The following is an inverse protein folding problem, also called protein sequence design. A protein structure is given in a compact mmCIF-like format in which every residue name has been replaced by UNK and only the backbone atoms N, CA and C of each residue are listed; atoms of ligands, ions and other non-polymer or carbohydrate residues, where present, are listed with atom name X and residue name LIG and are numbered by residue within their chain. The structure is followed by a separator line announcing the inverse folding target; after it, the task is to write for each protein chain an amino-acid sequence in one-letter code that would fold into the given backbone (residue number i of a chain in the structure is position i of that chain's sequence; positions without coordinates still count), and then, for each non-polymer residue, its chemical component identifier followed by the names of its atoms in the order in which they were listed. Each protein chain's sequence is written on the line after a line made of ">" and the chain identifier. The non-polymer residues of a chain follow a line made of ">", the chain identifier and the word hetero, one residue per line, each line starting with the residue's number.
data_IF_416790407342
#
_entry.id   IF_416790407342
#
_cell.length_a   1.000
_cell.length_b   1.000
_cell.length_c   1.000
_cell.angle_alpha   90.00
_cell.angle_beta   90.00
_cell.angle_gamma   90.00
#
_symmetry.space_group_name_H-M   'P 1'
#
loop_
_entity.id
_entity.type
_entity.pdbx_description
1 polymer ?
#
# COMPACT_ATOMS: atom_id res chain seq x y z
N UNK A 1 -2.95 17.40 -6.46
CA UNK A 1 -2.13 16.26 -6.13
C UNK A 1 -2.10 15.16 -6.47
N UNK A 2 -3.87 14.36 -6.11
CA UNK A 2 -3.83 12.87 -6.51
C UNK A 2 -3.55 12.76 -7.91
N UNK A 3 -3.93 13.14 -9.13
CA UNK A 3 -3.56 13.09 -10.46
C UNK A 3 -1.97 12.98 -10.98
N UNK A 4 -1.54 13.66 -10.45
CA UNK A 4 0.17 14.02 -10.48
C UNK A 4 0.74 12.71 -9.73
N UNK A 5 0.47 12.64 -8.32
CA UNK A 5 1.24 11.43 -7.70
C UNK A 5 0.58 10.13 -8.32
N UNK A 6 -0.30 9.90 -9.00
CA UNK A 6 -0.91 8.56 -9.58
C UNK A 6 -0.39 8.62 -11.34
N UNK A 7 0.28 9.83 -11.58
CA UNK A 7 1.31 9.46 -12.40
C UNK A 7 2.64 9.03 -12.47
N UNK A 8 2.60 9.51 -11.60
CA UNK A 8 4.61 9.63 -10.62
C UNK A 8 4.41 8.02 -10.15
N UNK A 9 4.00 7.49 -9.56
CA UNK A 9 4.59 6.76 -8.54
C UNK A 9 4.39 5.18 -9.03
N UNK A 10 4.12 5.15 -10.58
CA UNK A 10 4.41 3.63 -11.06
C UNK A 10 5.64 3.48 -12.11
N UNK A 11 6.05 5.21 -12.00
CA UNK A 11 7.14 5.26 -13.37
C UNK A 11 8.88 5.01 -12.96
N UNK A 12 9.19 5.03 -11.11
CA UNK A 12 9.98 4.70 -10.59
C UNK A 12 10.51 3.16 -11.32
N UNK A 13 9.45 2.05 -10.63
CA UNK A 13 9.43 0.55 -10.84
C UNK A 13 9.80 0.15 -12.30
N UNK A 14 9.19 1.33 -13.55
CA UNK A 14 9.11 1.00 -14.61
C UNK A 14 10.33 1.00 -15.37
N UNK A 15 10.87 2.39 -14.66
CA UNK A 15 12.30 2.78 -14.72
C UNK A 15 13.70 1.75 -14.03
N UNK A 16 13.33 1.24 -13.39
CA UNK A 16 14.10 0.23 -12.46
C UNK A 16 13.79 -1.35 -13.29
N UNK A 17 12.67 -1.69 -13.53
CA UNK A 17 12.73 -3.05 -14.70
C UNK A 17 13.28 -3.14 -15.67
N UNK A 18 13.50 -1.83 -16.19
CA UNK A 18 13.59 -1.53 -17.85
C UNK A 18 15.41 -1.54 -17.85
N UNK A 19 15.65 -0.45 -17.32
CA UNK A 19 17.12 0.51 -17.07
C UNK A 19 18.08 -0.80 -16.30
N UNK A 20 17.61 -1.30 -15.97
CA UNK A 20 18.49 -2.29 -14.86
C UNK A 20 18.64 -3.83 -14.69
N UNK A 21 19.60 -4.24 -14.84
CA UNK A 21 19.72 -6.32 -15.30
C UNK A 21 19.18 -6.33 -14.29
N UNK A 22 18.63 -7.78 -14.71
CA UNK A 22 18.03 -8.39 -13.18
C UNK A 22 18.89 -8.95 -12.31
N UNK A 23 19.64 -9.07 -12.02
CA UNK A 23 20.66 -9.12 -10.63
C UNK A 23 20.62 -7.70 -10.40
N UNK A 24 20.44 -6.24 -10.51
CA UNK A 24 20.56 -5.55 -9.73
C UNK A 24 19.05 -4.31 -9.25
N UNK A 25 18.46 -5.25 -10.56
CA UNK A 25 16.70 -4.56 -9.80
C UNK A 25 16.24 -4.83 -8.52
N UNK A 26 16.93 -5.99 -7.42
CA UNK A 26 16.35 -5.88 -6.15
C UNK A 26 17.25 -4.63 -5.66
N UNK A 27 18.30 -4.27 -5.65
CA UNK A 27 19.50 -3.40 -5.33
C UNK A 27 18.87 -1.69 -5.66
N UNK A 28 18.26 -1.32 -6.86
CA UNK A 28 17.67 -0.09 -7.23
C UNK A 28 16.51 0.21 -6.76
N UNK A 29 15.74 -1.34 -6.32
CA UNK A 29 14.73 -1.18 -5.78
C UNK A 29 14.28 -0.77 -4.15
N UNK A 30 15.15 -1.83 -3.58
CA UNK A 30 15.84 -1.18 -2.31
C UNK A 30 16.21 -0.05 -1.87
N UNK A 31 16.70 0.42 -3.04
CA UNK A 31 17.14 2.26 -2.41
C UNK A 31 16.17 3.20 -2.72
N UNK A 32 15.11 2.82 -4.27
CA UNK A 32 13.69 3.94 -4.16
C UNK A 32 12.69 3.41 -2.98
N UNK A 33 12.94 2.41 -2.55
CA UNK A 33 11.99 1.80 -1.49
C UNK A 33 11.94 2.43 -0.01
N UNK A 34 13.24 2.66 0.53
CA UNK A 34 13.84 3.44 1.27
C UNK A 34 13.51 4.91 1.05
N UNK A 35 13.77 5.66 0.20
CA UNK A 35 13.29 6.91 0.15
C UNK A 35 11.86 7.23 0.07
N UNK A 36 10.92 6.22 -0.38
CA UNK A 36 9.71 6.26 -0.77
C UNK A 36 9.14 6.17 1.02
N UNK A 37 9.55 4.97 1.88
CA UNK A 37 9.31 4.64 3.46
C UNK A 37 9.92 5.80 3.63
N UNK A 38 11.16 6.79 4.23
CA UNK A 38 11.67 7.44 4.82
C UNK A 38 10.85 8.76 5.30
N UNK A 39 10.10 9.25 3.90
CA UNK A 39 9.45 10.50 3.83
C UNK A 39 8.21 10.62 4.81
N UNK A 40 7.42 9.38 4.34
CA UNK A 40 6.73 9.28 5.65
C UNK A 40 7.38 8.85 7.29
N UNK A 41 7.85 8.82 7.16
CA UNK A 41 9.03 8.59 8.57
C UNK A 41 8.76 9.50 9.42
N UNK A 42 9.70 10.26 8.84
CA UNK A 42 9.99 12.10 8.82
C UNK A 42 9.21 13.23 9.47
N UNK A 43 8.01 12.56 8.18
CA UNK A 43 7.67 13.54 7.75
C UNK A 43 6.34 14.41 8.98
N UNK A 44 5.97 13.43 9.91
CA UNK A 44 5.39 14.23 10.95
C UNK A 44 6.12 14.54 12.04
N UNK A 45 7.40 14.36 12.29
CA UNK A 45 8.14 15.03 13.06
C UNK A 45 8.45 16.98 12.19
N UNK A 46 8.95 16.63 10.85
CA UNK A 46 9.42 18.10 10.81
C UNK A 46 7.61 18.89 10.44
N UNK A 47 6.61 17.77 9.94
CA UNK A 47 5.48 18.53 9.79
C UNK A 47 4.89 19.53 11.28
N UNK A 48 5.26 18.58 12.14
CA UNK A 48 4.95 19.16 13.82
C UNK A 48 5.99 20.33 14.00
N UNK A 49 6.67 20.44 14.11
CA UNK A 49 7.66 21.54 14.28
C UNK A 49 7.22 22.95 13.27
N UNK A 50 7.16 22.68 12.20
CA UNK A 50 6.60 23.64 11.30
C UNK A 50 5.12 24.16 11.24
N UNK A 51 4.40 23.41 11.75
CA UNK A 51 2.83 23.47 12.09
C UNK A 51 3.27 24.35 13.83
N UNK A 52 4.24 23.98 14.27
CA UNK A 52 4.17 25.14 16.09
C UNK A 52 4.98 26.10 15.90
N UNK A 53 5.86 26.20 15.03
CA UNK A 53 6.66 27.51 14.76
C UNK A 53 5.97 28.73 13.79
N UNK A 54 5.50 28.34 12.68
CA UNK A 54 4.75 28.68 11.75
C UNK A 54 3.38 28.43 10.74
N UNK A 55 2.48 27.83 11.86
CA UNK A 55 1.17 27.68 11.41
C UNK A 55 1.70 26.11 10.76
N UNK A 56 -0.33 25.81 10.15
CA UNK A 56 -0.12 24.59 9.47
C UNK A 56 -0.07 24.93 8.05
N UNK A 57 -0.01 26.44 7.54
CA UNK A 57 0.22 26.52 6.21
C UNK A 57 1.66 26.72 5.35
N UNK A 58 2.48 26.30 6.10
CA UNK A 58 3.85 26.15 5.88
C UNK A 58 4.17 24.70 5.93
N UNK A 59 3.35 23.53 6.21
CA UNK A 59 3.68 22.39 5.67
C UNK A 59 3.57 22.66 3.98
N UNK A 60 2.30 23.21 3.32
CA UNK A 60 2.45 22.92 2.15
C UNK A 60 3.43 23.83 1.34
N UNK A 61 3.73 24.88 1.60
CA UNK A 61 5.20 25.13 1.67
C UNK A 61 6.25 24.60 1.67
N UNK A 62 6.63 23.67 2.43
CA UNK A 62 7.95 22.83 2.90
C UNK A 62 7.83 21.86 1.46
N UNK A 63 6.35 21.71 0.69
CA UNK A 63 6.89 20.66 -0.27
C UNK A 63 7.56 21.50 -1.88
N UNK A 64 7.12 22.30 -1.46
CA UNK A 64 7.56 23.52 -2.81
C UNK A 64 9.01 23.20 -2.96
N UNK A 65 9.91 23.78 -2.23
CA UNK A 65 11.61 22.89 -2.47
C UNK A 65 11.88 21.55 -2.96
N UNK A 66 11.26 20.45 -2.13
CA UNK A 66 11.91 19.37 -3.08
C UNK A 66 11.48 19.00 -3.79
N UNK A 67 9.61 19.44 -5.01
CA UNK A 67 9.15 20.00 -6.07
C UNK A 67 10.39 20.25 -6.96
N UNK A 68 10.67 21.47 -6.58
CA UNK A 68 11.60 22.17 -7.60
C UNK A 68 12.98 21.24 -7.80
N UNK A 69 13.64 20.76 -6.44
CA UNK A 69 14.52 19.84 -6.74
C UNK A 69 14.51 18.50 -7.25
N UNK A 70 13.61 17.99 -6.91
CA UNK A 70 12.60 16.70 -7.99
C UNK A 70 12.69 16.88 -9.50
N UNK A 71 12.25 18.24 -9.90
CA UNK A 71 12.39 19.06 -11.11
C UNK A 71 13.32 18.85 -11.97
N UNK A 72 14.37 19.64 -10.82
CA UNK A 72 16.15 19.64 -11.65
C UNK A 72 16.39 18.54 -11.72
N UNK A 73 16.40 17.67 -10.57
CA UNK A 73 17.18 16.03 -11.05
C UNK A 73 16.81 15.17 -12.26
N UNK A 74 15.28 15.20 -12.36
CA UNK A 74 14.24 14.41 -13.32
C UNK A 74 15.06 15.06 -14.48
N UNK A 75 15.38 16.38 -14.94
CA UNK A 75 14.97 17.19 -15.95
C UNK A 75 17.15 16.95 -16.64
N UNK A 76 17.83 16.39 -15.14
CA UNK A 76 19.13 16.28 -15.39
C UNK A 76 19.63 15.11 -15.92
N UNK A 77 18.73 14.07 -15.11
CA UNK A 77 19.18 12.71 -15.31
C UNK A 77 18.53 11.28 -15.52
N UNK A 78 16.96 12.10 -15.99
CA UNK A 78 15.99 10.84 -16.97
C UNK A 78 16.03 11.18 -18.20
N UNK A 79 16.57 9.87 -19.23
CA UNK A 79 16.82 10.10 -20.49
C UNK A 79 15.05 10.91 -20.93
N UNK A 80 14.85 11.86 -22.08
CA UNK A 80 14.00 12.01 -22.69
C UNK A 80 13.61 10.74 -23.38
N UNK A 81 14.22 9.52 -23.73
CA UNK A 81 14.27 8.24 -24.63
C UNK A 81 13.23 7.53 -23.25
N UNK A 82 12.47 6.48 -24.05
CA UNK A 82 12.23 5.67 -23.10
C UNK A 82 13.49 4.56 -22.81
N UNK A 83 13.59 4.42 -21.41
CA UNK A 83 14.03 3.15 -20.90
C UNK A 83 14.34 2.14 -21.55
N UNK A 84 15.25 0.90 -22.05
CA UNK A 84 15.26 -0.20 -22.38
C UNK A 84 15.56 0.30 -24.19
N UNK A 85 15.47 1.26 -24.72
CA UNK A 85 15.76 1.74 -26.33
C UNK A 85 14.39 1.81 -27.33
N UNK A 86 12.71 1.49 -26.01
CA UNK A 86 12.16 1.31 -27.26
C UNK A 86 11.84 2.89 -27.88
N UNK A 87 11.65 2.63 -29.00
CA UNK A 87 10.93 4.33 -29.42
C UNK A 87 9.61 4.69 -28.46
N UNK A 88 9.53 5.37 -28.34
CA UNK A 88 8.19 6.02 -28.27
C UNK A 88 7.33 5.92 -29.15
N UNK A 89 6.12 5.40 -29.20
CA UNK A 89 5.14 5.11 -30.42
C UNK A 89 4.54 6.65 -30.63
N UNK A 90 5.27 7.36 -31.71
CA UNK A 90 5.03 8.49 -32.29
C UNK A 90 3.14 8.76 -32.28
N UNK A 91 2.83 7.71 -32.81
CA UNK A 91 1.39 7.36 -32.92
C UNK A 91 0.82 7.02 -31.90
N UNK A 92 0.66 7.38 -30.58
CA UNK A 92 0.12 7.03 -29.29
C UNK A 92 -0.94 6.36 -29.19
N UNK A 93 -1.42 5.33 -28.55
CA UNK A 93 -2.66 4.71 -28.27
C UNK A 93 -3.59 5.23 -28.15
N UNK A 94 -4.90 5.76 -28.57
CA UNK A 94 -5.95 6.12 -27.62
C UNK A 94 -5.92 5.74 -26.66
N UNK A 95 -5.91 6.90 -25.77
CA UNK A 95 -6.57 6.32 -24.27
C UNK A 95 -8.13 5.86 -24.27
N UNK A 96 -8.04 4.82 -23.45
CA UNK A 96 -9.34 4.45 -22.59
C UNK A 96 -9.92 5.38 -22.06
N UNK A 97 -10.53 6.65 -22.32
CA UNK A 97 -11.35 7.57 -20.99
C UNK A 97 -12.67 6.77 -20.79
N UNK A 98 -13.10 5.94 -21.12
CA UNK A 98 -14.56 5.31 -20.91
C UNK A 98 -14.00 4.06 -19.77
N UNK A 99 -13.20 3.23 -19.63
CA UNK A 99 -12.58 2.51 -19.18
C UNK A 99 -11.79 3.33 -17.94
N UNK A 100 -11.04 4.39 -17.84
CA UNK A 100 -10.60 4.88 -17.02
C UNK A 100 -11.68 6.06 -16.27
N UNK A 101 -12.90 6.66 -16.67
CA UNK A 101 -14.12 7.12 -15.99
C UNK A 101 -14.64 5.77 -15.07
N UNK A 102 -14.55 4.41 -15.33
CA UNK A 102 -15.50 3.83 -15.12
C UNK A 102 -14.47 3.40 -13.72
N UNK A 103 -13.45 2.87 -13.80
CA UNK A 103 -12.59 2.73 -12.83
C UNK A 103 -12.25 3.50 -11.55
N UNK A 104 -12.34 5.13 -12.12
CA UNK A 104 -12.56 5.90 -10.71
C UNK A 104 -13.84 6.56 -10.08
N UNK A 105 -14.76 6.54 -11.41
CA UNK A 105 -16.37 6.21 -10.52
C UNK A 105 -16.34 5.13 -9.54
N UNK A 106 -15.91 3.63 -9.54
CA UNK A 106 -16.14 2.52 -9.19
C UNK A 106 -15.34 2.87 -7.80
N UNK A 107 -13.78 3.38 -8.24
CA UNK A 107 -13.12 2.83 -6.81
C UNK A 107 -13.44 4.58 -6.26
N UNK A 108 -14.01 5.86 -6.78
CA UNK A 108 -14.70 6.29 -5.67
C UNK A 108 -15.68 6.17 -4.85
N UNK A 109 -16.72 5.85 -5.75
CA UNK A 109 -17.84 5.03 -4.82
C UNK A 109 -17.38 3.99 -3.78
N UNK A 110 -16.75 3.14 -4.48
CA UNK A 110 -16.20 1.95 -3.05
C UNK A 110 -15.34 2.84 -2.13
N UNK A 111 -14.82 3.91 -2.05
CA UNK A 111 -14.08 3.95 -1.09
C UNK A 111 -14.96 4.99 0.08
N UNK A 112 -15.70 5.76 -1.05
CA UNK A 112 -17.13 6.64 0.03
C UNK A 112 -18.15 5.71 0.98
N UNK A 113 -17.77 4.90 -0.17
CA UNK A 113 -19.37 3.50 0.54
C UNK A 113 -18.59 2.94 1.64
N UNK A 114 -17.30 2.76 1.60
CA UNK A 114 -16.69 1.87 2.89
C UNK A 114 -16.48 2.73 3.77
N UNK A 115 -15.87 4.40 3.65
CA UNK A 115 -16.36 5.50 4.65
C UNK A 115 -17.78 5.67 5.58
N UNK A 116 -18.62 5.39 4.45
CA UNK A 116 -20.12 5.66 4.77
C UNK A 116 -20.88 4.83 5.48
N UNK A 117 -19.99 3.56 5.86
CA UNK A 117 -20.35 2.07 6.74
C UNK A 117 -19.63 3.02 7.99
N UNK A 118 -19.14 3.37 8.44
CA UNK A 118 -18.12 3.93 9.98
C UNK A 118 -19.77 4.82 10.33
N UNK A 119 -20.05 5.87 9.90
CA UNK A 119 -20.97 7.00 10.44
C UNK A 119 -22.00 7.69 9.52
N UNK A 120 -22.35 7.04 8.52
CA UNK A 120 -23.29 7.20 7.41
C UNK A 120 -24.41 6.59 7.72
N UNK A 121 -25.43 6.96 6.51
CA UNK A 121 -26.72 6.25 6.45
C UNK A 121 -27.12 4.67 5.98
N UNK A 122 -27.34 3.68 6.34
CA UNK A 122 -26.93 2.51 5.62
C UNK A 122 -27.32 2.56 4.25
N UNK A 123 -28.78 3.17 4.15
CA UNK A 123 -28.85 3.47 2.50
C UNK A 123 -28.16 4.18 1.42
N UNK A 124 -27.46 5.46 1.90
CA UNK A 124 -26.33 6.14 1.42
C UNK A 124 -25.10 5.19 1.36
N UNK A 125 -24.76 4.40 2.42
CA UNK A 125 -23.25 3.30 1.92
C UNK A 125 -23.98 2.35 0.90
N UNK A 126 -25.14 1.82 0.86
CA UNK A 126 -25.72 0.45 -0.24
C UNK A 126 -25.57 1.15 -1.21
N UNK A 127 -25.79 2.33 -1.28
CA UNK A 127 -26.26 2.98 -2.89
C UNK A 127 -24.76 3.31 -3.51
N UNK A 128 -23.83 3.83 -2.60
CA UNK A 128 -22.48 3.65 -3.14
C UNK A 128 -21.41 2.55 -3.30
N UNK A 129 -21.87 1.62 -2.67
CA UNK A 129 -21.38 0.32 -2.82
C UNK A 129 -21.84 -0.39 -3.79
N UNK A 130 -23.24 -0.47 -3.73
CA UNK A 130 -24.36 -0.72 -5.17
C UNK A 130 -23.58 0.13 -6.65
N UNK A 131 -22.93 1.20 -6.95
CA UNK A 131 -22.32 1.95 -7.48
C UNK A 131 -21.26 1.70 -8.21
N UNK A 132 -20.65 1.55 -6.89
CA UNK A 132 -18.92 0.98 -7.35
C UNK A 132 -18.72 -0.28 -8.25
N UNK A 133 -20.11 -1.72 -7.49
CA UNK A 133 -20.12 -2.39 -8.00
C UNK A 133 -20.28 -3.07 -9.06
N UNK A 134 -21.81 -2.10 -9.83
CA UNK A 134 -22.16 -1.58 -11.22
C UNK A 134 -21.05 -1.02 -11.63
N UNK A 135 -19.85 -0.24 -11.66
CA UNK A 135 -19.12 0.20 -12.50
C UNK A 135 -18.17 -0.55 -12.94
N UNK A 136 -17.32 -0.98 -11.42
CA UNK A 136 -16.52 -2.44 -11.63
C UNK A 136 -16.71 -3.10 -12.78
N UNK A 137 -17.95 -3.88 -12.21
CA UNK A 137 -18.00 -4.89 -13.64
C UNK A 137 -18.22 -4.10 -14.61
N UNK A 138 -18.66 -3.33 -14.97
CA UNK A 138 -18.79 -2.95 -16.55
C UNK A 138 -17.13 -2.56 -16.79
N UNK A 139 -16.66 -1.81 -16.21
CA UNK A 139 -14.86 -1.47 -16.25
C UNK A 139 -14.53 -3.12 -16.53
N UNK A 140 -14.52 -3.92 -15.82
CA UNK A 140 -13.84 -5.19 -16.07
C UNK A 140 -14.85 -5.79 -17.50
N UNK A 141 -15.93 -5.83 -17.55
CA UNK A 141 -16.74 -6.28 -19.31
C UNK A 141 -16.48 -5.51 -20.05
N UNK A 142 -15.72 -4.10 -19.85
CA UNK A 142 -15.43 -3.06 -21.01
C UNK A 142 -13.66 -3.66 -21.58
N UNK A 143 -13.04 -3.87 -20.18
CA UNK A 143 -11.55 -3.85 -20.66
C UNK A 143 -11.62 -5.47 -21.44
N UNK A 144 -12.55 -6.56 -20.89
CA UNK A 144 -13.02 -7.76 -21.80
C UNK A 144 -12.85 -7.77 -23.02
N UNK A 145 -13.98 -6.96 -23.17
CA UNK A 145 -14.19 -6.68 -24.87
C UNK A 145 -13.38 -6.28 -25.48
N UNK A 146 -12.68 -4.63 -25.01
CA UNK A 146 -11.51 -4.15 -25.75
C UNK A 146 -10.41 -5.43 -25.98
N UNK A 147 -9.93 -6.14 -25.15
CA UNK A 147 -9.13 -7.04 -24.93
C UNK A 147 -9.23 -8.14 -26.50
N UNK A 148 -10.30 -8.52 -26.38
CA UNK A 148 -10.78 -9.20 -27.70
C UNK A 148 -11.06 -8.51 -28.78
N UNK A 149 -11.42 -7.35 -29.19
CA UNK A 149 -11.51 -6.71 -30.19
C UNK A 149 -10.14 -6.59 -30.53
N UNK A 150 -9.06 -6.02 -29.84
CA UNK A 150 -7.95 -5.56 -30.38
C UNK A 150 -7.24 -7.48 -31.00
N UNK A 151 -7.46 -8.42 -29.70
CA UNK A 151 -6.80 -9.49 -30.58
C UNK A 151 -7.47 -10.09 -31.81
N UNK A 152 -8.37 -9.39 -32.93
CA UNK A 152 -8.80 -9.49 -33.73
C UNK A 152 -8.57 -8.42 -34.77
N UNK A 153 -8.24 -7.35 -34.32
CA UNK A 153 -7.69 -6.13 -34.82
C UNK A 153 -6.57 -5.45 -34.23
N UNK A 154 -5.22 -5.71 -34.77
CA UNK A 154 -4.04 -5.61 -33.82
C UNK A 154 -3.45 -3.74 -34.27
N UNK A 155 -3.90 -3.51 -34.77
CA UNK A 155 -3.44 -2.56 -35.96
C UNK A 155 -4.83 -1.42 -35.85
N UNK A 156 -5.75 -1.82 -35.31
CA UNK A 156 -7.17 -0.72 -34.86
C UNK A 156 -7.84 -0.70 -33.59
N UNK A 157 -7.51 0.63 -32.86
CA UNK A 157 -8.45 -0.08 -31.60
C UNK A 157 -7.51 1.55 -30.18
N UNK A 158 -8.22 1.15 -29.31
CA UNK A 158 -8.30 2.03 -28.55
C UNK A 158 -7.17 0.43 -27.46
N UNK A 159 -6.06 0.82 -26.58
CA UNK A 159 -5.19 0.35 -25.57
C UNK A 159 -6.29 -0.26 -24.63
N UNK A 160 -6.18 -1.32 -24.19
CA UNK A 160 -7.12 -1.38 -22.85
C UNK A 160 -6.29 -0.81 -21.71
N UNK A 161 -6.66 0.04 -20.66
CA UNK A 161 -6.67 0.69 -19.61
C UNK A 161 -5.73 -0.40 -19.16
N UNK A 162 -6.46 -1.54 -18.55
CA UNK A 162 -5.68 -2.77 -17.58
C UNK A 162 -5.95 -3.82 -18.77
N UNK A 163 -4.36 -4.66 -19.16
CA UNK A 163 -4.67 -6.03 -19.58
C UNK A 163 -5.36 -6.97 -18.97
N UNK A 164 -6.47 -7.65 -18.79
CA UNK A 164 -6.62 -8.51 -18.08
C UNK A 164 -5.76 -9.74 -18.15
N UNK A 165 -5.34 -10.14 -19.34
CA UNK A 165 -4.23 -11.03 -19.39
C UNK A 165 -3.02 -11.51 -18.50
N UNK A 166 -3.09 -10.24 -17.87
CA UNK A 166 -1.83 -10.27 -16.79
C UNK A 166 -2.14 -11.33 -15.37
N UNK A 167 -3.44 -11.57 -15.09
CA UNK A 167 -4.20 -12.37 -14.39
C UNK A 167 -4.35 -13.93 -14.67
N UNK A 168 -3.87 -14.20 -15.83
CA UNK A 168 -3.85 -15.05 -16.46
C UNK A 168 -2.78 -16.29 -15.86
N UNK A 169 -1.00 -15.15 -15.91
CA UNK A 169 -0.18 -15.62 -15.50
C UNK A 169 -0.52 -16.00 -13.62
N UNK A 170 -0.24 -17.02 -13.25
CA UNK A 170 -0.64 -17.32 -11.52
C UNK A 170 0.75 -16.61 -10.71
N UNK A 171 1.70 -16.28 -11.34
CA UNK A 171 2.61 -15.06 -10.40
C UNK A 171 1.74 -13.42 -10.08
N UNK A 172 1.53 -13.44 -11.05
CA UNK A 172 1.11 -11.94 -11.23
C UNK A 172 -0.56 -11.99 -10.56
N UNK A 173 -0.94 -12.59 -10.74
CA UNK A 173 -2.64 -13.10 -9.85
C UNK A 173 -2.20 -13.11 -8.67
N UNK A 174 -1.10 -13.93 -8.15
CA UNK A 174 -1.07 -13.96 -6.53
C UNK A 174 -0.10 -13.08 -6.09
N UNK A 175 0.56 -12.13 -6.93
CA UNK A 175 0.84 -11.28 -6.61
C UNK A 175 0.27 -9.69 -6.17
N UNK A 176 -0.46 -10.09 -6.84
CA UNK A 176 -1.75 -8.89 -7.16
C UNK A 176 -2.87 -8.80 -6.08
N UNK A 177 -2.68 -10.05 -5.47
CA UNK A 177 -3.53 -10.41 -4.10
C UNK A 177 -2.42 -9.88 -2.95
N UNK A 178 -1.09 -10.50 -2.95
CA UNK A 178 -0.65 -9.95 -2.32
C UNK A 178 0.02 -8.14 -2.28
N UNK A 179 -0.26 -7.90 -2.86
CA UNK A 179 -0.33 -6.12 -2.73
C UNK A 179 -1.18 -5.71 -1.95
N UNK A 180 -2.40 -5.88 -2.73
CA UNK A 180 -3.49 -5.40 -2.00
C UNK A 180 -3.32 -6.09 -0.47
N UNK A 181 -3.49 -7.16 -0.44
CA UNK A 181 -3.29 -7.57 1.14
C UNK A 181 -2.15 -6.58 1.70
N UNK A 182 -0.99 -6.46 1.53
CA UNK A 182 0.35 -5.45 1.97
C UNK A 182 -0.41 -4.07 1.76
N UNK A 183 -1.13 -3.59 1.27
CA UNK A 183 -2.17 -2.28 1.11
C UNK A 183 -2.31 -2.02 2.81
N UNK A 184 -3.29 -3.47 2.88
CA UNK A 184 -4.37 -3.40 4.12
C UNK A 184 -3.04 -3.02 5.51
N UNK A 185 -2.13 -3.98 5.03
CA UNK A 185 -1.35 -4.30 6.90
C UNK A 185 -0.41 -2.67 6.91
N UNK A 186 0.09 -1.91 5.74
CA UNK A 186 0.79 -1.14 6.40
C UNK A 186 -0.04 0.17 6.56
N UNK A 187 -0.85 0.55 5.24
CA UNK A 187 -2.01 1.92 6.00
C UNK A 187 -2.67 1.48 6.96
N UNK A 188 -3.46 0.29 6.99
CA UNK A 188 -4.49 -0.17 8.44
C UNK A 188 -3.39 -0.12 9.61
N UNK A 189 -2.35 -0.53 9.70
CA UNK A 189 -0.84 -0.49 10.95
C UNK A 189 -0.60 0.97 11.79
N UNK A 190 -0.72 1.61 10.17
CA UNK A 190 -0.45 3.18 10.14
C UNK A 190 -1.21 4.14 10.60
N UNK A 191 -2.85 3.89 10.48
CA UNK A 191 -3.83 4.20 11.10
C UNK A 191 -4.14 3.86 12.89
N UNK A 192 -3.88 2.47 12.77
CA UNK A 192 -4.67 1.57 14.11
C UNK A 192 -3.46 1.96 14.99
N UNK A 193 -2.10 1.77 15.08
CA UNK A 193 -1.22 2.08 15.95
C UNK A 193 -1.33 3.50 16.50
N UNK A 194 -1.17 4.54 15.92
CA UNK A 194 -1.19 5.33 16.35
C UNK A 194 -2.37 5.67 17.37
N UNK A 195 -3.60 5.40 16.93
CA UNK A 195 -4.72 5.52 17.21
C UNK A 195 -4.97 4.71 18.97
N UNK A 196 -4.39 3.32 18.71
CA UNK A 196 -4.43 2.38 19.48
C UNK A 196 -3.29 3.16 20.71
N UNK A 197 -2.27 3.66 20.56
CA UNK A 197 -1.46 4.79 21.08
C UNK A 197 -1.83 5.17 22.37
N UNK A 198 -2.99 6.34 21.29
CA UNK A 198 -3.35 7.54 21.96
C UNK A 198 -4.58 7.80 22.08
N UNK A 199 -5.51 6.88 21.73
CA UNK A 199 -7.12 6.76 22.44
C UNK A 199 -7.44 5.02 23.29
N UNK A 200 -6.31 4.51 23.39
CA UNK A 200 -6.00 3.25 23.97
C UNK A 200 -5.08 3.42 25.47
N UNK A 201 -4.04 3.72 25.54
CA UNK A 201 -3.11 3.79 26.21
C UNK A 201 -2.61 5.16 26.38
N UNK A 202 -3.85 6.43 25.86
CA UNK A 202 -4.08 8.05 26.94
C UNK A 202 -2.19 8.69 26.31
N UNK A 203 -1.22 8.32 25.19
CA UNK A 203 -0.12 9.02 25.23
C UNK A 203 -0.42 10.02 24.22
N UNK A 204 0.52 11.05 24.61
CA UNK A 204 0.36 12.34 23.43
C UNK A 204 1.12 12.13 22.37
N UNK A 205 0.23 12.59 21.28
CA UNK A 205 1.00 12.60 19.75
C UNK A 205 2.34 13.16 19.73
N UNK A 206 2.67 13.56 20.48
CA UNK A 206 4.47 13.61 20.45
C UNK A 206 5.26 12.76 20.59
N UNK A 207 4.76 12.16 21.85
CA UNK A 207 5.45 10.63 22.57
C UNK A 207 5.27 9.36 21.24
N UNK A 208 3.54 9.35 20.86
CA UNK A 208 3.83 8.67 19.79
C UNK A 208 4.18 8.62 18.59
N UNK A 209 4.56 9.68 18.00
CA UNK A 209 5.40 10.03 17.19
C UNK A 209 6.71 9.70 17.35
N UNK A 210 7.62 9.85 18.91
CA UNK A 210 8.76 9.56 19.19
C UNK A 210 9.16 8.15 19.29
N UNK A 211 7.85 7.23 19.45
CA UNK A 211 7.73 6.02 19.56
C UNK A 211 7.89 4.96 18.17
N UNK A 212 6.87 5.92 17.47
CA UNK A 212 7.29 5.08 15.85
C UNK A 212 8.08 5.59 15.14
N UNK A 213 8.87 6.76 15.50
CA UNK A 213 10.20 6.59 14.54
C UNK A 213 10.98 6.01 14.51
N UNK A 214 11.63 4.73 15.38
CA UNK A 214 12.64 3.97 15.14
C UNK A 214 12.01 3.08 14.35
N UNK A 215 11.05 2.66 14.23
CA UNK A 215 10.12 1.81 13.53
C UNK A 215 10.16 2.32 11.93
N UNK A 216 10.24 3.42 11.69
CA UNK A 216 10.08 3.98 10.54
C UNK A 216 11.64 3.86 10.10
N UNK A 217 12.43 4.02 10.74
CA UNK A 217 13.70 4.04 10.29
C UNK A 217 14.39 2.49 10.29
N UNK A 218 13.71 1.18 10.91
CA UNK A 218 14.06 0.13 10.69
C UNK A 218 13.19 -0.45 9.58
N UNK A 219 12.22 0.07 9.29
CA UNK A 219 11.52 -0.14 8.02
C UNK A 219 12.66 0.10 6.27
N UNK A 220 12.86 1.48 6.65
CA UNK A 220 13.68 2.13 5.15
C UNK A 220 15.20 1.21 5.39
N UNK A 221 15.87 0.88 6.61
CA UNK A 221 16.92 0.40 6.43
C UNK A 221 16.61 -1.06 6.00
N UNK A 222 15.03 -2.00 6.43
CA UNK A 222 14.94 -3.26 5.97
C UNK A 222 14.98 -3.72 4.69
N UNK A 223 13.97 -2.62 4.15
CA UNK A 223 13.98 -2.06 2.38
C UNK A 223 15.32 -2.41 1.91
N UNK A 224 16.15 -1.27 2.15
CA UNK A 224 17.28 -1.01 1.36
C UNK A 224 18.26 -2.86 1.94
N UNK A 225 17.97 -3.13 2.79
CA UNK A 225 18.73 -5.02 3.00
C UNK A 225 18.16 -6.04 2.15
N UNK A 226 16.63 -5.87 1.98
CA UNK A 226 16.02 -6.58 1.77
C UNK A 226 16.23 -6.70 0.03
N UNK A 227 16.06 -5.37 -0.75
CA UNK A 227 15.95 -5.42 -1.57
C UNK A 227 17.75 -5.67 -2.64
N UNK A 228 18.54 -5.74 -1.83
CA UNK A 228 19.64 -6.32 -2.58
C UNK A 228 19.60 -8.14 -2.15
N UNK A 229 18.89 -8.10 -0.91
CA UNK A 229 18.68 -10.05 -0.69
C UNK A 229 17.67 -10.72 -1.77
N UNK A 230 17.17 -9.71 -2.48
CA UNK A 230 16.02 -10.34 -3.60
C UNK A 230 16.72 -10.50 -5.20
N UNK A 231 17.90 -10.08 -5.26
CA UNK A 231 19.03 -10.41 -5.89
C UNK A 231 19.73 -11.57 -5.78
N UNK A 232 19.63 -12.19 -4.84
CA UNK A 232 20.05 -13.52 -4.20
C UNK A 232 19.28 -14.78 -3.78
N UNK A 233 17.77 -14.01 -3.92
CA UNK A 233 17.01 -15.16 -3.13
C UNK A 233 15.96 -15.09 -3.56
N UNK A 234 14.63 -16.61 -3.87
CA UNK A 234 13.77 -16.33 -4.26
C UNK A 234 12.97 -15.23 -3.97
N UNK A 235 11.85 -14.49 -4.77
CA UNK A 235 11.33 -13.53 -4.14
C UNK A 235 9.45 -14.39 -3.37
N UNK A 236 9.50 -15.47 -3.55
CA UNK A 236 8.04 -15.56 -2.67
C UNK A 236 9.13 -16.24 -1.33
N UNK A 237 10.39 -16.64 -1.21
CA UNK A 237 10.72 -16.78 0.08
C UNK A 237 10.47 -15.44 1.13
N UNK A 238 11.30 -14.75 0.83
CA UNK A 238 11.03 -13.22 1.04
C UNK A 238 9.86 -12.46 1.58
N UNK A 239 8.91 -12.65 0.46
CA UNK A 239 7.36 -12.17 0.88
C UNK A 239 6.90 -13.42 1.84
N UNK A 240 7.01 -14.48 1.98
CA UNK A 240 6.22 -15.60 2.78
C UNK A 240 6.91 -15.02 4.23
N UNK A 241 8.21 -15.16 4.17
CA UNK A 241 9.31 -14.10 5.51
C UNK A 241 8.53 -13.57 6.48
N UNK A 242 8.55 -12.11 5.63
CA UNK A 242 7.42 -11.30 5.46
C UNK A 242 6.72 -10.68 6.15
N UNK A 243 5.46 -11.82 5.67
CA UNK A 243 3.64 -11.73 5.82
C UNK A 243 3.95 -12.90 7.09
N UNK A 244 5.17 -14.02 7.93
CA UNK A 244 4.65 -14.10 8.67
C UNK A 244 5.15 -13.73 10.08
N UNK A 245 6.11 -12.61 9.80
CA UNK A 245 6.62 -11.66 10.70
C UNK A 245 5.64 -10.56 11.08
N UNK A 246 4.79 -10.46 9.88
CA UNK A 246 3.83 -9.07 9.91
C UNK A 246 2.56 -9.61 10.68
N UNK A 247 2.33 -11.01 10.38
CA UNK A 247 1.14 -11.68 11.46
C UNK A 247 1.48 -11.99 12.52
N UNK A 248 2.84 -12.36 12.96
CA UNK A 248 3.51 -12.20 14.35
C UNK A 248 3.61 -11.17 15.11
N UNK A 249 3.58 -9.96 14.46
CA UNK A 249 3.45 -8.61 14.93
C UNK A 249 1.85 -8.67 15.41
N UNK A 250 1.07 -8.45 14.87
CA UNK A 250 0.09 -8.49 14.63
C UNK A 250 -0.70 -9.07 16.10
N UNK A 251 -0.54 -10.08 16.01
CA UNK A 251 -1.01 -11.50 16.66
C UNK A 251 -0.33 -10.90 18.47
N UNK A 252 0.85 -10.39 18.48
CA UNK A 252 2.02 -10.28 19.57
C UNK A 252 1.26 -8.72 19.67
N UNK A 253 0.97 -8.10 19.53
CA UNK A 253 -0.22 -6.84 19.96
C UNK A 253 -0.97 -7.08 21.21
N UNK A 254 -1.37 -8.18 20.82
CA UNK A 254 -2.76 -8.57 21.93
C UNK A 254 -1.47 -9.09 23.13
N UNK A 255 -0.47 -9.27 23.25
CA UNK A 255 0.30 -9.91 24.10
C UNK A 255 0.26 -7.93 25.54
N UNK A 256 0.29 -7.07 24.74
CA UNK A 256 0.88 -5.84 25.69
C UNK A 256 -0.72 -5.81 27.06
N UNK A 257 -0.72 -5.66 27.92
CA UNK A 257 -0.67 -5.67 29.09
C UNK A 257 -1.11 -4.27 29.45
N UNK A 258 -1.83 -3.25 29.70
CA UNK A 258 -1.69 -1.63 29.88
C UNK A 258 -1.43 -1.51 32.00
N UNK A 259 -2.04 -2.84 32.82
CA UNK A 259 -1.78 -2.74 33.66
C UNK A 259 -0.12 -3.15 34.24
N UNK A 260 0.98 -2.94 33.54
CA UNK A 260 2.41 -3.05 33.71
C UNK A 260 2.94 -1.94 32.96
N UNK A 261 2.57 -0.78 33.09
CA UNK A 261 3.30 0.20 32.42
C UNK A 261 4.48 0.74 31.92
N UNK A 262 5.94 -0.27 32.70
CA UNK A 262 7.10 -0.39 32.52
C UNK A 262 7.04 -1.74 30.99
N UNK A 263 6.65 -2.20 30.77
CA UNK A 263 6.51 -3.25 29.64
C UNK A 263 5.71 -2.54 28.36
N UNK A 264 4.53 -2.18 28.39
CA UNK A 264 3.68 -1.49 27.69
C UNK A 264 4.55 -1.37 26.64
N UNK A 265 5.59 0.03 26.92
CA UNK A 265 6.27 0.78 26.04
C UNK A 265 7.09 -0.14 24.79
N UNK A 266 7.87 -0.48 25.82
CA UNK A 266 9.35 -2.19 25.22
C UNK A 266 8.46 -2.64 24.52
N UNK A 267 7.33 -3.59 24.65
CA UNK A 267 6.64 -4.60 24.09
C UNK A 267 6.08 -3.58 22.53
N UNK A 268 5.44 -2.97 22.77
CA UNK A 268 4.69 -1.65 21.91
C UNK A 268 6.02 -1.47 20.51
N UNK A 269 6.87 -0.85 21.26
CA UNK A 269 8.21 -0.45 20.28
C UNK A 269 8.44 -1.95 19.65
N UNK A 270 8.72 -3.14 20.11
CA UNK A 270 9.22 -4.09 19.81
C UNK A 270 8.49 -4.95 18.73
N UNK A 271 7.04 -4.81 18.85
CA UNK A 271 6.29 -5.36 17.98
C UNK A 271 6.09 -4.67 17.17
N UNK A 272 5.80 -3.02 17.13
CA UNK A 272 5.57 -2.50 15.99
C UNK A 272 6.78 -2.36 14.89
N UNK A 273 8.03 -2.57 15.79
CA UNK A 273 9.54 -2.88 14.59
C UNK A 273 9.87 -4.02 14.38
N UNK A 274 8.65 -5.26 14.73
CA UNK A 274 8.86 -6.53 13.92
C UNK A 274 8.05 -6.59 12.93
N UNK A 275 6.55 -5.94 12.58
CA UNK A 275 5.90 -5.47 11.79
C UNK A 275 6.74 -4.70 10.71
N UNK A 276 7.07 -3.67 11.17
CA UNK A 276 7.86 -2.98 10.27
C UNK A 276 9.09 -3.84 9.33
N UNK A 277 9.88 -4.69 10.00
CA UNK A 277 10.82 -5.48 8.93
C UNK A 277 9.88 -6.54 8.06
N UNK A 278 8.76 -7.11 9.05
CA UNK A 278 7.68 -7.73 7.98
C UNK A 278 7.34 -6.81 6.99
N UNK A 279 7.26 -5.84 6.63
CA UNK A 279 6.95 -4.74 5.28
C UNK A 279 7.86 -4.64 4.73
N UNK A 280 9.13 -4.82 5.15
CA UNK A 280 10.12 -4.20 4.53
C UNK A 280 10.32 -5.39 3.46
N UNK A 281 10.05 -6.64 4.24
CA UNK A 281 10.83 -8.26 3.29
C UNK A 281 9.46 -7.83 2.42
N UNK A 282 8.11 -7.80 2.60
CA UNK A 282 7.59 -7.93 1.09
C UNK A 282 7.23 -6.80 -0.15
N UNK A 283 7.88 -5.22 0.49
CA UNK A 283 7.55 -4.93 -0.78
C UNK A 283 8.46 -4.78 -1.52
N UNK A 284 10.01 -4.47 -1.98
CA UNK A 284 11.07 -4.79 -3.09
C UNK A 284 10.84 -6.68 -3.87
N UNK A 285 10.93 -7.60 -2.81
CA UNK A 285 10.46 -9.10 -3.39
C UNK A 285 8.90 -8.91 -3.82
N UNK A 286 7.75 -8.21 -3.55
CA UNK A 286 6.52 -8.52 -4.03
C UNK A 286 6.43 -7.38 -5.85
N UNK A 287 7.30 -6.27 -6.06
CA UNK A 287 7.30 -5.52 -6.88
C UNK A 287 8.45 -6.48 -8.35
N UNK A 288 9.38 -6.66 -7.46
CA UNK A 288 9.95 -8.00 -8.48
C UNK A 288 9.39 -9.01 -9.02
N UNK A 289 9.16 -9.93 -8.16
CA UNK A 289 8.38 -10.96 -8.36
C UNK A 289 7.07 -10.83 -9.22
N UNK A 290 6.26 -9.97 -9.06
CA UNK A 290 5.32 -10.04 -9.81
C UNK A 290 5.19 -9.90 -11.42
N UNK A 291 6.64 -8.94 -11.08
CA UNK A 291 6.70 -8.84 -12.85
C UNK A 291 7.68 -9.89 -13.50
N UNK A 292 8.03 -10.98 -12.55
CA UNK A 292 9.34 -11.94 -13.60
C UNK A 292 8.24 -12.57 -14.46
N UNK A 293 8.75 -12.92 -15.43
CA UNK A 293 7.97 -13.03 -16.49
C UNK A 293 7.05 -13.14 -17.67
N UNK A 294 6.69 -11.51 -16.97
CA UNK A 294 5.98 -10.75 -17.79
C UNK A 294 6.88 -10.23 -19.30
N UNK A 295 6.14 -10.44 -20.41
CA UNK A 295 6.85 -9.76 -21.19
C UNK A 295 6.82 -8.51 -21.12
N UNK A 296 8.52 -7.76 -21.89
CA UNK A 296 8.51 -6.28 -21.59
C UNK A 296 7.88 -5.27 -21.99
N UNK A 297 6.64 -5.92 -22.82
CA UNK A 297 5.70 -4.66 -23.20
C UNK A 297 4.16 -4.22 -21.96
N UNK A 298 4.50 -5.02 -21.01
CA UNK A 298 3.66 -5.72 -20.20
C UNK A 298 4.01 -5.00 -18.71
N UNK A 299 5.09 -5.04 -18.53
CA UNK A 299 5.84 -4.14 -17.90
C UNK A 299 5.01 -3.12 -16.66
N UNK A 300 5.13 -1.67 -17.78
CA UNK A 300 4.53 -1.04 -17.44
C UNK A 300 3.33 -0.93 -17.00
N UNK A 301 2.09 -1.94 -17.31
CA UNK A 301 0.72 -1.81 -17.09
C UNK A 301 0.87 -3.06 -15.58
N UNK A 302 1.79 -3.74 -15.98
CA UNK A 302 1.96 -4.61 -14.59
C UNK A 302 1.87 -4.16 -13.32
N UNK A 303 2.83 -2.80 -13.20
CA UNK A 303 3.49 -2.38 -12.07
C UNK A 303 2.57 -1.14 -11.88
N UNK A 304 1.41 -0.50 -12.92
CA UNK A 304 0.49 0.36 -12.33
C UNK A 304 -0.54 -0.38 -11.56
N UNK A 305 -0.94 -1.71 -12.18
CA UNK A 305 -1.86 -2.26 -11.63
C UNK A 305 -1.58 -3.01 -10.43
N UNK A 306 0.01 -3.54 -9.65
CA UNK A 306 0.11 -3.56 -8.51
C UNK A 306 0.15 -2.22 -7.48
N UNK A 307 0.69 -1.40 -8.37
CA UNK A 307 0.44 -0.13 -7.52
C UNK A 307 -1.23 0.45 -6.77
N UNK A 308 -1.96 0.30 -7.90
CA UNK A 308 -3.36 0.65 -7.85
C UNK A 308 -4.15 -0.29 -6.42
N UNK A 309 -3.63 -1.71 -6.88
CA UNK A 309 -3.97 -2.84 -5.95
C UNK A 309 -3.67 -2.24 -4.26
N UNK A 310 -2.50 -1.89 -4.33
CA UNK A 310 -1.29 -1.82 -3.06
C UNK A 310 -2.43 -0.63 -2.51
N UNK A 311 -2.62 0.51 -3.26
CA UNK A 311 -3.44 1.65 -2.74
C UNK A 311 -4.68 1.31 -1.85
N UNK A 312 -5.72 0.45 -3.20
CA UNK A 312 -6.72 0.61 -3.32
C UNK A 312 -6.84 -0.25 -1.70
N UNK A 313 -6.12 -1.47 -1.69
CA UNK A 313 -6.17 -2.17 -0.23
C UNK A 313 -5.78 -1.49 1.14
N UNK A 314 -4.75 -0.04 0.77
CA UNK A 314 -4.84 0.53 1.86
C UNK A 314 -5.87 1.16 2.36
N UNK A 315 -6.41 2.18 1.12
CA UNK A 315 -8.04 2.85 1.60
C UNK A 315 -8.91 1.86 2.24
N UNK A 316 -8.92 0.28 1.68
CA UNK A 316 -9.79 -0.81 2.27
C UNK A 316 -9.66 -1.34 3.80
N UNK A 317 -8.14 -0.76 4.16
CA UNK A 317 -7.60 -1.10 5.59
C UNK A 317 -7.38 -0.54 6.11
N UNK A 318 -7.77 0.74 6.15
CA UNK A 318 -8.00 1.59 6.87
C UNK A 318 -9.46 2.19 7.58
N UNK A 319 -10.64 2.14 6.37
CA UNK A 319 -12.04 1.80 6.37
C UNK A 319 -12.38 0.44 7.20
N UNK A 320 -11.37 -0.89 6.67
CA UNK A 320 -11.88 -1.78 7.45
C UNK A 320 -11.31 -1.74 9.51
N UNK A 321 -10.15 -1.42 9.61
CA UNK A 321 -9.71 -1.40 10.49
C UNK A 321 -10.77 0.02 11.80
N UNK A 322 -11.37 0.63 10.96
CA UNK A 322 -11.98 2.04 11.80
C UNK A 322 -13.53 1.32 12.08
N UNK A 323 -13.79 0.40 10.92
CA UNK A 323 -15.64 -0.07 11.07
C UNK A 323 -15.41 -1.33 12.09
N UNK A 324 -14.32 -2.25 12.10
CA UNK A 324 -14.49 -3.09 13.21
C UNK A 324 -13.83 -2.55 14.05
N UNK A 325 -13.10 -1.75 14.37
CA UNK A 325 -12.99 -1.32 16.06
C UNK A 325 -14.54 -0.27 16.79
N UNK A 326 -15.13 0.11 15.76
CA UNK A 326 -15.64 1.02 16.31
C UNK A 326 -17.01 -0.23 16.73
N UNK A 327 -17.49 -1.16 15.79
CA UNK A 327 -18.18 -2.78 15.96
C UNK A 327 -17.58 -3.21 17.31
N UNK A 328 -16.41 -3.01 17.75
CA UNK A 328 -15.74 -3.77 18.49
C UNK A 328 -15.92 -2.89 20.11
N UNK A 329 -15.84 -1.79 19.90
CA UNK A 329 -16.03 -0.96 20.70
C UNK A 329 -17.81 -0.72 21.94
N UNK A 330 -18.65 -0.55 20.22
CA UNK A 330 -19.88 -0.68 20.46
C UNK A 330 -20.22 -1.93 21.53
N UNK A 331 -19.99 -3.47 20.70
CA UNK A 331 -20.44 -4.71 21.65
C UNK A 331 -19.68 -4.78 22.74
N UNK A 332 -17.96 -3.68 23.21
CA UNK A 332 -18.32 -3.39 24.37
C UNK A 332 -18.79 -2.97 25.55
N UNK A 333 -19.67 -1.94 24.98
CA UNK A 333 -20.52 -0.77 25.56
C UNK A 333 -19.47 0.10 25.62
N UNK A 334 -18.56 0.76 24.95
CA UNK A 334 -17.69 1.66 25.47
C UNK A 334 -17.49 2.37 24.10
N UNK A 335 -17.18 3.76 23.91
CA UNK A 335 -17.11 4.93 22.97
C UNK A 335 -15.63 5.24 23.43
N UNK A 336 -14.82 5.50 22.08
CA UNK A 336 -13.59 5.87 21.83
C UNK A 336 -12.97 6.74 22.68
N UNK A 337 -14.12 7.86 22.20
CA UNK A 337 -14.05 9.73 23.32
C UNK A 337 -14.46 10.02 24.70
N UNK A 338 -15.17 8.75 24.66
CA UNK A 338 -15.83 8.90 26.63
C UNK A 338 -14.56 7.86 27.56
N UNK A 339 -14.67 8.76 28.59
CA UNK A 339 -13.99 8.18 29.94
C UNK A 339 -14.62 7.14 30.37
N UNK A 340 -14.04 5.78 30.11
CA UNK A 340 -14.72 4.65 30.16
C UNK A 340 -13.56 3.28 30.76
N UNK A 341 -14.14 2.12 30.87
CA UNK A 341 -13.24 0.59 30.49
C UNK A 341 -12.17 0.79 29.90
N UNK A 342 -10.96 0.71 30.61
CA UNK A 342 -9.95 1.16 29.70
C UNK A 342 -9.73 -0.40 29.27
N UNK A 343 -9.90 -1.45 29.71
CA UNK A 343 -9.43 -2.81 29.61
C UNK A 343 -10.66 -2.98 28.20
N UNK A 344 -11.91 -2.84 28.49
CA UNK A 344 -12.88 -3.26 27.30
C UNK A 344 -12.50 -2.55 25.97
N UNK A 345 -11.82 -0.89 26.17
CA UNK A 345 -11.39 -0.35 24.73
C UNK A 345 -9.96 -1.04 24.33
N UNK A 346 -9.32 -1.72 24.83
CA UNK A 346 -8.01 -2.12 24.18
C UNK A 346 -8.59 -3.86 23.90
N UNK A 347 -9.41 -4.59 23.86
CA UNK A 347 -9.94 -5.66 24.04
C UNK A 347 -10.38 -5.10 22.21
N UNK A 348 -10.92 -4.25 22.33
CA UNK A 348 -11.88 -4.29 20.97
C UNK A 348 -10.63 -3.56 20.12
N UNK A 349 -9.66 -2.85 20.47
CA UNK A 349 -8.07 -3.40 19.56
C UNK A 349 -7.61 -4.08 19.28
N UNK A 350 -7.00 -5.52 20.37
CA UNK A 350 -7.09 -6.61 20.11
C UNK A 350 -7.65 -7.15 19.29
N UNK A 351 -8.85 -7.31 19.15
CA UNK A 351 -9.67 -7.72 17.68
C UNK A 351 -9.25 -7.64 16.87
N UNK A 352 -8.88 -5.98 16.52
CA UNK A 352 -8.77 -5.13 15.45
C UNK A 352 -7.68 -5.40 14.91
N UNK A 353 -6.54 -5.86 15.76
CA UNK A 353 -4.86 -6.32 15.14
C UNK A 353 -5.42 -7.96 14.99
N UNK A 354 -6.07 -8.56 15.94
CA UNK A 354 -6.12 -10.39 15.63
C UNK A 354 -6.52 -9.84 13.81
N UNK A 355 -7.50 -9.49 13.63
CA UNK A 355 -8.29 -9.31 12.15
C UNK A 355 -7.19 -9.32 11.11
N UNK A 356 -6.19 -7.99 11.43
CA UNK A 356 -5.17 -7.95 10.88
C UNK A 356 -4.01 -9.11 10.84
N UNK A 357 -3.87 -9.60 11.62
CA UNK A 357 -3.28 -10.82 11.68
C UNK A 357 -3.73 -12.10 10.89
N UNK A 358 -5.17 -12.29 10.87
CA UNK A 358 -5.70 -12.90 10.17
C UNK A 358 -5.99 -12.94 8.31
N UNK A 359 -5.74 -11.29 8.19
CA UNK A 359 -5.90 -11.14 6.64
C UNK A 359 -4.23 -11.88 6.12
N UNK A 360 -3.27 -10.84 7.10
CA UNK A 360 -2.09 -11.36 6.87
C UNK A 360 -1.49 -12.98 6.68
N UNK A 361 -2.11 -13.75 7.55
CA UNK A 361 -2.13 -14.94 7.82
C UNK A 361 -2.55 -15.84 6.25
N UNK A 362 -3.91 -15.12 6.14
CA UNK A 362 -4.74 -15.63 4.59
C UNK A 362 -3.72 -15.21 3.31
N UNK A 363 -2.85 -14.45 3.57
CA UNK A 363 -2.19 -13.91 2.70
C UNK A 363 -0.79 -14.99 2.39
N UNK A 364 -0.39 -15.59 3.10
CA UNK A 364 0.47 -16.58 3.00
C UNK A 364 -0.10 -17.98 2.15
N UNK A 365 -0.93 -17.92 1.89
CA UNK A 365 -1.68 -19.30 1.34
C UNK A 365 -1.65 -18.80 -0.26
N UNK A 366 -2.06 -17.59 -0.16
CA UNK A 366 -1.08 -16.57 -2.10
C UNK A 366 0.18 -16.61 -2.41
N UNK A 367 0.96 -15.98 -0.85
CA UNK A 367 2.35 -16.61 -1.21
C UNK A 367 2.83 -17.59 -1.54
N UNK A 368 2.64 -18.61 -0.93
CA UNK A 368 2.83 -20.42 -1.36
C UNK A 368 2.37 -20.57 -2.80
N UNK A 369 1.45 -20.36 -2.98
CA UNK A 369 1.24 -20.63 -4.41
C UNK A 369 1.56 -19.73 -5.59
N UNK A 370 2.73 -18.49 -5.36
CA UNK A 370 3.29 -17.94 -6.01
C UNK A 370 4.72 -18.89 -6.26
N UNK A 371 4.50 -20.40 -5.82
CA UNK A 371 6.34 -20.99 -5.63
C UNK A 371 6.55 -21.25 -7.00
N UNK A 372 8.13 -20.86 -7.35
CA UNK A 372 8.45 -21.47 -8.71
C UNK A 372 8.24 -22.55 -8.75
N UNK A 373 7.23 -23.29 -9.91
CA UNK A 373 8.02 -24.59 -10.58
C UNK A 373 9.03 -24.30 -11.26
N UNK A 374 10.05 -25.42 -10.77
CA UNK A 374 11.11 -25.45 -11.48
C UNK A 374 11.19 -26.51 -12.98
#
# INVERSE_FOLDING_TARGET
>A
EGLAAGVVQPIPAIIILRAFEPNEQGRASGIFGMGVVLAPAIGPSIGGLLVDGFGWRSIFFMVVPFCLASLYLARRFVPITSPGGGAANPQGAALDWRGLLLAAVGTLCLLNGLVALQGGTPAGAASLLGSAAVSLLLFVWLQRRTLKARRRHPDQGVDPLMNLSLFADRRFAMGSIVAFIYGIALFGSTYLLPVYMQMGLGLSPSYVGSILLPAGMVLAVTIAIVGRLTDRQPTHRLVSIGLVLLTASFALMVTIDPGRPTQVISLLVTWAILGRIGLGFILPSLNIGAMRGLEQGLIPQGSSVINFLRMLGGAAGVSLCGIVLEWRLAAHGVVLTTPGDIQARIAAFDETFLMLACICALALIAAWRVREER
#
